data_IF_161357201919
#
_entry.id   IF_161357201919
#
_cell.length_a   1.000
_cell.length_b   1.000
_cell.length_c   1.000
_cell.angle_alpha   90.00
_cell.angle_beta   90.00
_cell.angle_gamma   90.00
#
_symmetry.space_group_name_H-M   'P 1'
#
loop_
_entity.id
_entity.type
_entity.pdbx_description
1 polymer ?
#
# COMPACT_ATOMS: atom_id res chain seq x y z
N UNK A 1 23.87 2.94 -16.49
CA UNK A 1 23.36 4.66 -17.13
C UNK A 1 22.37 4.99 -17.83
N UNK A 2 21.61 5.73 -17.15
CA UNK A 2 19.94 6.10 -18.14
C UNK A 2 20.23 7.87 -18.30
N UNK A 3 20.46 7.73 -19.31
CA UNK A 3 20.92 8.91 -20.20
C UNK A 3 19.40 9.54 -20.82
N UNK A 4 18.61 10.36 -19.56
CA UNK A 4 17.27 11.14 -19.99
C UNK A 4 18.06 12.36 -20.46
N UNK A 5 17.88 12.96 -21.48
CA UNK A 5 18.02 14.40 -21.69
C UNK A 5 17.01 15.36 -21.01
N UNK A 6 17.57 15.57 -20.11
CA UNK A 6 16.42 16.65 -19.10
C UNK A 6 16.34 17.80 -19.49
N UNK A 7 16.27 18.90 -20.40
CA UNK A 7 16.37 20.30 -20.35
C UNK A 7 15.94 20.56 -18.66
N UNK A 8 16.89 21.10 -17.83
CA UNK A 8 17.15 21.66 -16.77
C UNK A 8 16.34 22.68 -16.24
N UNK A 9 15.59 23.60 -16.41
CA UNK A 9 14.90 24.86 -16.51
C UNK A 9 15.34 25.14 -14.96
N UNK A 10 15.83 26.86 -15.06
CA UNK A 10 16.37 27.64 -13.80
C UNK A 10 15.11 28.97 -13.65
N UNK A 11 15.18 28.81 -12.12
CA UNK A 11 14.66 30.26 -11.50
C UNK A 11 15.60 30.90 -10.94
N UNK A 12 15.55 32.25 -11.39
CA UNK A 12 16.59 33.22 -10.51
C UNK A 12 16.25 33.66 -8.75
N UNK A 13 17.03 33.23 -7.87
CA UNK A 13 16.89 33.59 -6.45
C UNK A 13 17.74 34.98 -5.94
N UNK A 14 17.86 35.77 -6.16
CA UNK A 14 18.54 36.97 -5.81
C UNK A 14 19.50 36.82 -7.13
N UNK A 15 20.87 36.62 -6.78
CA UNK A 15 21.84 36.89 -7.49
C UNK A 15 22.25 35.35 -8.35
N UNK A 16 21.28 34.25 -7.90
CA UNK A 16 21.79 32.80 -8.22
C UNK A 16 20.36 32.24 -8.98
N UNK A 17 20.92 31.50 -10.26
CA UNK A 17 20.38 30.52 -10.91
C UNK A 17 19.84 29.47 -10.34
N UNK A 18 18.54 29.11 -9.91
CA UNK A 18 18.26 27.27 -9.13
C UNK A 18 17.86 26.45 -9.76
N UNK A 19 18.01 25.55 -10.21
CA UNK A 19 17.34 24.39 -11.33
C UNK A 19 16.63 24.40 -10.31
N UNK A 20 15.34 24.07 -11.41
CA UNK A 20 13.80 23.79 -10.97
C UNK A 20 13.82 22.26 -10.67
N UNK A 21 13.95 21.79 -9.70
CA UNK A 21 13.75 20.42 -9.33
C UNK A 21 12.45 20.04 -9.34
N UNK A 22 11.64 19.16 -9.93
CA UNK A 22 10.32 18.38 -9.95
C UNK A 22 10.90 17.59 -8.74
N UNK A 23 10.06 17.18 -7.74
CA UNK A 23 9.70 15.89 -7.28
C UNK A 23 8.73 15.59 -8.32
N UNK A 24 8.92 13.96 -9.04
CA UNK A 24 7.54 13.13 -9.09
C UNK A 24 7.09 12.21 -7.88
N UNK A 25 6.55 13.36 -7.23
CA UNK A 25 5.62 13.64 -5.99
C UNK A 25 4.47 12.30 -5.71
N UNK A 26 3.87 11.19 -5.58
CA UNK A 26 3.07 10.51 -6.03
C UNK A 26 1.89 11.60 -5.43
N UNK A 27 0.51 11.75 -5.99
CA UNK A 27 -0.49 12.54 -5.47
C UNK A 27 -1.71 11.85 -4.63
N UNK A 28 -1.66 10.52 -4.66
CA UNK A 28 -2.54 9.59 -3.78
C UNK A 28 -1.62 9.91 -2.43
N UNK A 29 -1.89 9.46 -1.37
CA UNK A 29 -1.49 9.27 -0.10
C UNK A 29 -1.80 7.34 -0.23
N UNK A 30 -0.80 6.79 0.79
CA UNK A 30 -0.86 5.30 0.93
C UNK A 30 -2.04 5.13 1.86
N UNK A 31 -2.91 4.20 1.19
CA UNK A 31 -3.56 3.57 2.26
C UNK A 31 -2.88 2.83 3.67
N UNK A 32 -3.63 1.77 4.55
CA UNK A 32 -3.60 0.71 5.33
C UNK A 32 -2.54 -0.19 5.03
N UNK A 33 -2.48 -1.13 3.80
CA UNK A 33 -1.86 -1.65 3.42
C UNK A 33 -0.06 -1.14 2.76
N UNK A 34 -0.37 -0.41 2.27
CA UNK A 34 1.10 0.23 1.54
C UNK A 34 1.82 0.50 3.06
N UNK A 35 0.91 1.69 3.46
CA UNK A 35 1.95 1.74 4.94
C UNK A 35 2.27 0.76 5.91
N UNK A 36 1.62 -0.81 6.06
CA UNK A 36 2.61 -1.68 5.94
C UNK A 36 3.69 -2.13 5.80
N UNK A 37 3.20 -2.27 4.46
CA UNK A 37 4.40 -2.92 3.49
C UNK A 37 5.96 -1.99 3.88
N UNK A 38 5.51 -0.55 3.90
CA UNK A 38 6.62 0.51 3.92
C UNK A 38 7.14 0.28 5.56
N UNK A 39 6.51 -0.16 6.40
CA UNK A 39 7.08 -0.14 7.85
C UNK A 39 7.79 -2.10 7.77
N UNK A 40 7.65 -2.76 7.34
CA UNK A 40 7.76 -3.97 7.11
C UNK A 40 9.07 -3.77 6.13
N UNK A 41 9.54 -3.25 5.01
CA UNK A 41 10.31 -3.05 4.19
C UNK A 41 11.49 -2.38 5.05
N UNK A 42 11.04 -1.23 5.82
CA UNK A 42 11.48 -0.48 6.57
C UNK A 42 13.13 -1.35 7.73
N UNK A 43 12.04 -1.84 8.51
CA UNK A 43 12.22 -2.71 10.09
C UNK A 43 13.16 -3.47 9.19
N UNK A 44 12.61 -4.73 8.53
CA UNK A 44 12.99 -6.09 7.92
C UNK A 44 13.93 -6.24 6.87
N UNK A 45 13.86 -5.46 5.90
CA UNK A 45 14.38 -5.30 4.63
C UNK A 45 15.40 -3.99 4.85
N UNK A 46 15.71 -3.36 5.16
CA UNK A 46 16.19 -1.92 5.00
C UNK A 46 17.04 -1.51 3.79
N UNK A 47 18.00 -2.74 3.25
CA UNK A 47 18.45 -2.95 2.20
C UNK A 47 17.59 -2.94 0.72
N UNK A 48 16.96 -3.44 0.80
CA UNK A 48 15.87 -3.35 -0.30
C UNK A 48 15.19 -2.28 -0.08
N UNK A 49 14.56 -1.80 0.98
CA UNK A 49 14.35 -0.88 0.70
C UNK A 49 14.78 0.75 0.29
N UNK A 50 16.31 1.04 1.18
CA UNK A 50 16.99 1.60 0.32
C UNK A 50 17.09 1.68 -1.04
N UNK A 51 17.17 0.59 -1.50
CA UNK A 51 17.41 0.05 -2.86
C UNK A 51 16.54 0.92 -4.07
N UNK A 52 15.12 0.23 -3.20
CA UNK A 52 13.99 0.99 -4.47
C UNK A 52 14.06 2.25 -3.98
N UNK A 53 14.13 3.14 -3.08
CA UNK A 53 14.10 4.59 -2.51
C UNK A 53 15.14 5.25 -3.08
N UNK A 54 16.46 4.70 -3.76
CA UNK A 54 17.15 5.45 -4.13
C UNK A 54 16.80 5.20 -6.22
N UNK A 55 16.48 4.15 -6.45
CA UNK A 55 15.81 3.90 -7.23
C UNK A 55 14.80 4.77 -8.40
N UNK A 56 13.77 5.10 -7.07
CA UNK A 56 12.26 5.54 -7.03
C UNK A 56 11.60 4.68 -7.85
N UNK A 57 11.58 3.41 -7.13
CA UNK A 57 10.64 2.38 -7.14
C UNK A 57 10.05 1.69 -6.39
N UNK A 58 10.54 2.12 -5.33
CA UNK A 58 9.70 2.22 -3.81
C UNK A 58 7.91 2.29 -3.59
N UNK A 59 7.69 4.16 -4.24
CA UNK A 59 6.45 3.99 -4.01
C UNK A 59 5.46 3.30 -5.22
N UNK A 60 5.64 2.84 -6.43
CA UNK A 60 4.72 2.38 -7.62
C UNK A 60 4.78 0.81 -7.11
N UNK A 61 5.39 0.13 -6.13
CA UNK A 61 5.63 -0.82 -5.57
C UNK A 61 4.46 -1.14 -4.50
N UNK A 62 4.62 -0.01 -3.35
CA UNK A 62 3.86 0.28 -2.27
C UNK A 62 2.45 0.44 -2.58
N UNK A 63 2.35 0.89 -4.42
CA UNK A 63 1.04 1.19 -4.61
C UNK A 63 0.09 -0.21 -5.22
N UNK A 64 1.32 -0.83 -5.71
CA UNK A 64 0.53 -2.30 -6.19
C UNK A 64 0.14 -3.14 -5.04
N UNK A 65 1.10 -3.13 -4.44
CA UNK A 65 0.71 -4.00 -3.00
C UNK A 65 -0.48 -3.69 -2.33
N UNK A 66 -0.92 -2.24 -1.97
CA UNK A 66 -1.99 -1.79 -1.84
C UNK A 66 -3.26 -2.39 -2.50
N UNK A 67 -3.03 -1.85 -4.00
CA UNK A 67 -4.48 -2.15 -4.81
C UNK A 67 -4.42 -4.14 -4.82
N UNK A 68 -3.21 -4.64 -4.66
CA UNK A 68 -3.44 -6.05 -4.85
C UNK A 68 -4.31 -6.68 -3.37
N UNK A 69 -3.20 -5.96 -2.60
CA UNK A 69 -4.07 -6.32 -0.79
C UNK A 69 -5.55 -5.64 -0.37
N UNK A 70 -5.73 -4.79 -1.29
CA UNK A 70 -7.82 -4.43 -1.45
C UNK A 70 -8.36 -5.69 -2.44
N UNK A 71 -8.04 -5.75 -3.56
CA UNK A 71 -8.38 -6.81 -4.77
C UNK A 71 -8.42 -8.14 -3.59
N UNK A 72 -7.81 -8.41 -3.38
CA UNK A 72 -7.40 -10.08 -2.80
C UNK A 72 -8.38 -10.07 -1.36
N UNK A 73 -8.71 -8.87 -0.74
CA UNK A 73 -9.46 -8.90 0.72
C UNK A 73 -11.11 -8.77 0.33
N UNK A 74 -11.23 -8.03 -0.91
CA UNK A 74 -12.31 -8.39 -1.27
C UNK A 74 -12.91 -9.49 -1.46
N UNK A 75 -12.12 -10.08 -2.70
CA UNK A 75 -12.33 -11.27 -3.29
C UNK A 75 -12.65 -12.34 -1.99
N UNK A 76 -11.53 -12.33 -1.21
CA UNK A 76 -11.54 -13.45 0.28
C UNK A 76 -12.61 -13.22 1.33
N UNK A 77 -12.96 -12.13 1.09
CA UNK A 77 -14.03 -11.76 1.68
C UNK A 77 -15.71 -12.03 1.45
N UNK A 78 -15.66 -12.44 0.10
CA UNK A 78 -16.84 -12.76 -0.83
C UNK A 78 -16.69 -13.95 -1.02
N UNK A 79 -15.69 -14.96 -0.73
CA UNK A 79 -15.61 -15.95 -0.76
C UNK A 79 -15.83 -16.69 0.85
N UNK A 80 -15.29 -15.87 1.75
CA UNK A 80 -15.79 -16.63 2.95
C UNK A 80 -17.20 -16.45 3.45
N UNK A 81 -17.97 -15.06 3.24
CA UNK A 81 -19.59 -14.93 3.06
C UNK A 81 -20.12 -15.93 2.29
N UNK A 82 -19.74 -16.50 1.26
CA UNK A 82 -20.57 -17.73 0.41
C UNK A 82 -20.42 -19.07 1.07
N UNK A 83 -19.47 -19.03 2.08
CA UNK A 83 -19.13 -20.20 2.56
C UNK A 83 -19.75 -20.63 4.34
N UNK A 84 -20.17 -18.97 4.74
CA UNK A 84 -20.32 -19.12 5.95
C UNK A 84 -21.24 -17.54 5.82
N UNK A 85 -22.26 -17.87 5.73
CA UNK A 85 -23.46 -16.42 5.45
C UNK A 85 -23.59 -15.76 6.91
N UNK A 86 -24.07 -14.48 6.77
CA UNK A 86 -23.99 -13.97 8.25
C UNK A 86 -25.38 -14.37 9.16
N UNK A 87 -25.20 -14.42 10.25
CA UNK A 87 -26.89 -14.62 10.74
C UNK A 87 -27.25 -13.94 10.81
N UNK A 88 -29.15 -13.04 11.12
CA UNK A 88 -29.56 -12.14 11.04
C UNK A 88 -29.05 -11.17 11.66
N UNK A 89 -28.81 -10.08 11.70
CA UNK A 89 -28.93 -8.97 12.36
C UNK A 89 -29.61 -8.22 12.78
N UNK A 90 -31.04 -8.43 12.54
CA UNK A 90 -32.44 -7.53 13.28
C UNK A 90 -32.34 -8.56 14.78
N UNK A 91 -32.10 -9.71 14.59
CA UNK A 91 -32.14 -10.82 16.04
C UNK A 91 -31.20 -11.19 16.63
N UNK A 92 -29.94 -10.96 15.92
CA UNK A 92 -28.48 -11.54 16.37
C UNK A 92 -27.52 -10.44 15.91
N UNK A 93 -27.99 -9.09 16.75
CA UNK A 93 -26.81 -8.27 16.08
C UNK A 93 -25.34 -8.22 16.33
N UNK A 94 -25.22 -8.61 17.62
CA UNK A 94 -23.63 -8.68 18.70
C UNK A 94 -23.39 -9.41 17.71
N UNK A 95 -24.26 -10.87 17.19
CA UNK A 95 -23.23 -12.72 16.53
C UNK A 95 -23.10 -12.25 15.47
N UNK A 96 -23.67 -11.08 14.84
CA UNK A 96 -23.25 -10.37 13.20
C UNK A 96 -22.05 -9.74 13.38
N UNK A 97 -21.95 -9.00 14.39
CA UNK A 97 -20.46 -8.20 14.42
C UNK A 97 -19.76 -9.28 14.43
N UNK A 98 -19.36 -9.72 15.32
CA UNK A 98 -18.25 -11.07 15.50
C UNK A 98 -18.33 -11.93 14.69
N UNK A 99 -19.28 -12.18 13.51
CA UNK A 99 -18.97 -13.06 12.32
C UNK A 99 -18.24 -12.25 11.21
N UNK A 100 -18.92 -11.19 11.31
CA UNK A 100 -17.88 -10.27 10.30
C UNK A 100 -16.77 -9.73 10.84
N UNK A 101 -16.39 -9.21 12.09
CA UNK A 101 -15.03 -8.91 12.60
C UNK A 101 -14.18 -10.60 12.32
N UNK A 102 -14.92 -11.94 12.64
CA UNK A 102 -13.84 -13.28 12.54
C UNK A 102 -13.61 -13.38 10.78
N UNK A 103 -14.43 -12.87 10.33
CA UNK A 103 -14.18 -13.33 8.29
C UNK A 103 -13.01 -12.32 8.42
N UNK A 104 -13.41 -11.07 8.43
CA UNK A 104 -12.54 -9.98 8.59
C UNK A 104 -11.00 -10.51 9.02
N UNK A 105 -10.93 -10.56 10.31
CA UNK A 105 -9.70 -10.95 10.29
C UNK A 105 -8.71 -12.19 9.87
N UNK A 106 -9.98 -13.40 9.33
CA UNK A 106 -8.96 -14.80 8.35
C UNK A 106 -8.55 -13.62 7.42
N UNK A 107 -9.57 -13.08 6.73
CA UNK A 107 -8.68 -12.83 5.42
C UNK A 107 -7.63 -11.77 5.52
N UNK A 108 -7.68 -10.98 6.60
CA UNK A 108 -6.90 -9.81 6.78
C UNK A 108 -5.38 -10.33 7.05
N UNK A 109 -5.57 -11.67 7.67
CA UNK A 109 -4.76 -12.88 8.23
C UNK A 109 -3.67 -13.29 7.15
N UNK A 110 -4.14 -13.52 5.53
CA UNK A 110 -3.91 -14.13 4.93
C UNK A 110 -3.14 -12.93 3.78
N UNK A 111 -3.63 -11.85 3.80
CA UNK A 111 -3.26 -10.81 2.93
C UNK A 111 -2.20 -10.16 3.84
N UNK A 112 -1.73 -10.26 5.11
CA UNK A 112 -0.80 -9.47 5.47
C UNK A 112 0.34 -10.73 5.58
N UNK A 113 0.26 -11.78 5.37
CA UNK A 113 0.95 -13.06 4.78
C UNK A 113 1.70 -13.12 4.04
N UNK A 114 0.92 -13.22 2.37
CA UNK A 114 1.01 -13.14 1.26
C UNK A 114 1.48 -12.61 1.19
N UNK A 115 1.00 -11.07 1.39
CA UNK A 115 1.72 -9.58 0.66
C UNK A 115 2.55 -8.62 1.23
N UNK A 116 2.01 -8.65 2.61
CA UNK A 116 2.37 -7.66 3.56
C UNK A 116 4.44 -7.87 4.19
N UNK A 117 3.88 -9.39 4.48
CA UNK A 117 5.40 -9.59 5.15
C UNK A 117 6.21 -10.79 4.35
N UNK A 118 5.90 -10.97 3.17
CA UNK A 118 6.40 -11.70 2.24
C UNK A 118 7.83 -11.16 1.60
#
# INVERSE_FOLDING_TARGET
MNMNSRNVTYSTVGDYQLPNLTLNQPRKPLGKYGRMRLNFLKQQHPVLYNTMLLSGSLYPHLMEVEQTAESQMQQTMQGLLKQNPAPNKEQHQMGWVQHMNSLKAQAEELVLNELIYS
#
